data_IF_273129222388
#
_entry.id   IF_273129222388
#
_cell.length_a   1.000
_cell.length_b   1.000
_cell.length_c   1.000
_cell.angle_alpha   90.00
_cell.angle_beta   90.00
_cell.angle_gamma   90.00
#
_symmetry.space_group_name_H-M   'P 1'
#
loop_
_entity.id
_entity.type
_entity.pdbx_description
1 polymer ?
#
# COMPACT_ATOMS: atom_id res chain seq x y z
N UNK A 1 -12.79 6.76 -4.77
CA UNK A 1 -11.06 7.45 -3.75
C UNK A 1 -10.37 6.27 -4.03
N UNK A 2 -9.34 6.51 -3.43
CA UNK A 2 -8.02 5.27 -3.61
C UNK A 2 -7.16 5.68 -1.95
N UNK A 3 -6.75 4.20 -1.56
CA UNK A 3 -6.19 4.03 -0.55
C UNK A 3 -5.10 3.50 -0.87
N UNK A 4 -4.08 4.05 -0.58
CA UNK A 4 -2.19 3.81 -0.90
C UNK A 4 -2.08 3.37 0.82
N UNK A 5 -1.56 1.95 1.18
CA UNK A 5 -0.99 1.62 1.88
C UNK A 5 0.63 1.66 1.91
N UNK A 6 1.20 2.26 2.60
CA UNK A 6 2.84 2.78 2.33
C UNK A 6 3.63 1.76 3.39
N UNK A 7 4.91 2.27 3.20
CA UNK A 7 6.08 1.81 4.16
C UNK A 7 6.98 0.62 3.36
N UNK A 8 7.89 0.28 4.29
CA UNK A 8 8.85 -0.68 3.97
C UNK A 8 8.50 -2.21 4.15
N UNK A 9 9.28 -3.26 3.21
CA UNK A 9 9.04 -4.49 3.34
C UNK A 9 8.81 -4.95 4.68
N UNK A 10 8.29 -5.83 4.56
CA UNK A 10 7.76 -6.18 6.29
C UNK A 10 6.97 -5.66 6.82
N UNK A 11 6.29 -4.24 6.71
CA UNK A 11 5.26 -3.63 7.53
C UNK A 11 4.12 -4.25 7.64
N UNK A 12 3.30 -4.85 6.92
CA UNK A 12 2.40 -5.12 6.27
C UNK A 12 1.24 -4.88 5.79
N UNK A 13 1.67 -4.47 4.49
CA UNK A 13 1.04 -3.89 3.65
C UNK A 13 -0.22 -4.67 2.87
N UNK A 14 0.66 -5.57 2.76
CA UNK A 14 -0.45 -6.96 1.72
C UNK A 14 -1.47 -7.44 2.60
N UNK A 15 -1.11 -7.39 3.70
CA UNK A 15 -2.02 -8.24 4.93
C UNK A 15 -3.26 -7.66 4.87
N UNK A 16 -2.47 -6.05 5.69
CA UNK A 16 -3.64 -4.98 6.27
C UNK A 16 -4.60 -4.64 4.60
N UNK A 17 -4.04 -4.53 3.46
CA UNK A 17 -4.77 -4.13 2.17
C UNK A 17 -5.81 -5.12 1.87
N UNK A 18 -5.34 -6.28 1.43
CA UNK A 18 -6.36 -7.19 1.49
C UNK A 18 -7.25 -7.37 2.26
N UNK A 19 -7.08 -7.34 3.77
CA UNK A 19 -8.08 -7.71 4.87
C UNK A 19 -9.05 -5.98 4.39
N UNK A 20 -8.61 -4.72 4.20
CA UNK A 20 -9.39 -3.76 4.41
C UNK A 20 -10.22 -3.76 2.96
N UNK A 21 -9.34 -4.33 1.82
CA UNK A 21 -10.36 -4.12 0.42
C UNK A 21 -11.48 -5.47 0.75
N UNK A 22 -10.99 -6.04 0.74
CA UNK A 22 -12.13 -7.35 1.51
C UNK A 22 -13.31 -7.02 1.98
N UNK A 23 -13.16 -6.06 3.39
CA UNK A 23 -14.19 -5.71 4.24
C UNK A 23 -14.60 -4.25 3.74
N UNK A 24 -14.46 -3.35 2.66
CA UNK A 24 -14.88 -2.64 1.96
C UNK A 24 -15.62 -2.75 0.78
N UNK A 25 -15.16 -4.39 0.27
CA UNK A 25 -15.89 -4.97 -1.09
C UNK A 25 -15.64 -4.36 -2.14
N UNK A 26 -13.83 -3.77 -1.96
CA UNK A 26 -13.36 -2.96 -3.12
C UNK A 26 -12.13 -3.87 -3.92
N UNK A 27 -11.81 -3.79 -5.09
CA UNK A 27 -10.51 -4.57 -5.15
C UNK A 27 -9.23 -3.93 -4.64
N UNK A 28 -8.26 -5.11 -4.86
CA UNK A 28 -6.97 -4.73 -3.84
C UNK A 28 -6.05 -4.95 -4.91
N UNK A 29 -5.20 -4.15 -5.10
CA UNK A 29 -3.78 -4.66 -6.31
C UNK A 29 -2.36 -4.01 -5.09
N UNK A 30 -1.71 -5.41 -5.52
CA UNK A 30 -0.37 -5.16 -5.12
C UNK A 30 0.37 -4.72 -5.96
N UNK A 31 1.45 -3.70 -5.58
CA UNK A 31 2.21 -2.27 -5.97
C UNK A 31 3.54 -3.41 -6.74
N UNK A 32 4.30 -4.02 -5.85
CA UNK A 32 4.69 -5.10 -6.71
C UNK A 32 4.89 -5.70 -8.09
N UNK A 33 3.51 -6.02 -8.17
CA UNK A 33 2.99 -7.24 -9.31
C UNK A 33 3.57 -6.35 -10.73
N UNK A 34 3.62 -5.24 -10.12
CA UNK A 34 3.61 -3.91 -11.93
C UNK A 34 4.95 -3.83 -12.27
N UNK A 35 5.97 -4.08 -11.47
CA UNK A 35 6.98 -3.94 -12.03
C UNK A 35 7.41 -4.82 -13.27
N UNK A 36 8.21 -4.12 -14.13
CA UNK A 36 9.57 -4.83 -14.93
C UNK A 36 10.34 -6.07 -14.80
N UNK A 37 10.05 -6.70 -15.73
CA UNK A 37 11.08 -7.99 -15.32
C UNK A 37 12.43 -7.70 -15.31
N UNK A 38 13.18 -7.15 -15.83
CA UNK A 38 14.53 -6.47 -15.06
C UNK A 38 14.62 -5.75 -13.69
N UNK A 39 13.57 -5.08 -13.27
CA UNK A 39 13.27 -4.33 -11.56
C UNK A 39 12.87 -5.88 -10.89
N UNK A 40 12.30 -7.25 -11.47
CA UNK A 40 12.21 -8.03 -10.42
C UNK A 40 13.77 -8.79 -10.40
N UNK A 41 14.15 -8.77 -11.55
CA UNK A 41 15.27 -9.12 -11.47
C UNK A 41 16.66 -8.93 -10.80
N UNK A 42 16.58 -7.61 -10.17
CA UNK A 42 17.10 -6.98 -9.44
C UNK A 42 16.79 -6.78 -7.97
N UNK A 43 15.97 -7.26 -7.68
CA UNK A 43 14.72 -7.63 -6.39
C UNK A 43 15.54 -8.86 -5.91
N UNK A 44 15.21 -9.97 -7.08
CA UNK A 44 15.16 -10.94 -6.26
C UNK A 44 16.84 -11.43 -6.39
N UNK A 45 17.78 -10.67 -6.96
CA UNK A 45 19.20 -10.42 -6.44
C UNK A 45 19.93 -9.78 -5.60
N UNK A 46 18.70 -9.11 -4.68
CA UNK A 46 19.13 -8.13 -3.52
C UNK A 46 20.07 -7.20 -4.11
N UNK A 47 19.41 -6.66 -5.44
CA UNK A 47 19.84 -5.39 -5.92
C UNK A 47 19.26 -4.32 -5.65
N UNK A 48 19.18 -2.78 -4.44
CA UNK A 48 18.53 -2.17 -4.83
C UNK A 48 18.36 -1.16 -6.02
N UNK A 49 17.05 -0.84 -5.73
CA UNK A 49 16.59 -0.48 -7.67
C UNK A 49 16.69 1.14 -7.34
N UNK A 50 17.34 1.46 -8.60
CA UNK A 50 17.92 3.01 -8.53
C UNK A 50 16.04 4.02 -8.94
N UNK A 51 15.85 5.49 -8.85
CA UNK A 51 14.86 6.24 -9.05
C UNK A 51 14.79 6.06 -10.26
N UNK A 52 15.44 5.62 -11.47
CA UNK A 52 15.38 5.50 -13.32
C UNK A 52 15.05 3.92 -12.74
N UNK A 53 14.72 3.09 -12.39
CA UNK A 53 14.33 1.39 -12.41
C UNK A 53 12.96 1.74 -11.59
N UNK A 54 12.42 2.73 -11.16
CA UNK A 54 11.32 2.89 -10.73
C UNK A 54 10.28 3.36 -11.58
N UNK A 55 11.18 4.54 -12.16
CA UNK A 55 9.80 5.34 -13.02
C UNK A 55 9.04 4.72 -13.92
N UNK A 56 9.27 3.64 -14.57
CA UNK A 56 8.58 2.81 -15.57
C UNK A 56 7.51 2.40 -14.79
N UNK A 57 7.82 1.44 -13.28
CA UNK A 57 6.57 1.28 -12.54
C UNK A 57 5.82 2.64 -12.00
N UNK A 58 6.25 3.13 -11.33
CA UNK A 58 5.91 4.34 -11.11
C UNK A 58 4.48 4.86 -11.93
N UNK A 59 4.64 4.87 -13.06
CA UNK A 59 3.67 5.49 -14.13
C UNK A 59 2.73 4.66 -14.17
N UNK A 60 2.89 3.34 -14.45
CA UNK A 60 2.12 2.58 -14.44
C UNK A 60 0.76 2.59 -13.11
N UNK A 61 1.11 2.55 -12.03
CA UNK A 61 0.89 2.35 -10.61
C UNK A 61 -0.22 3.88 -10.90
N UNK A 62 0.30 5.16 -11.23
CA UNK A 62 -0.25 6.50 -11.38
C UNK A 62 -1.39 6.59 -12.55
N UNK A 63 -1.34 5.26 -14.13
CA UNK A 63 -2.25 5.21 -15.01
C UNK A 63 -3.28 4.45 -13.93
N UNK A 64 -2.76 3.55 -13.21
CA UNK A 64 -4.20 2.53 -12.44
C UNK A 64 -5.01 3.51 -11.33
N UNK A 65 -4.16 4.46 -10.41
CA UNK A 65 -4.83 5.15 -9.89
C UNK A 65 -5.80 6.28 -10.56
N UNK A 66 -5.53 6.91 -11.44
CA UNK A 66 -5.96 7.87 -12.54
C UNK A 66 -7.72 7.01 -13.24
N UNK A 67 -7.52 6.07 -13.77
CA UNK A 67 -8.28 5.43 -14.24
C UNK A 67 -9.30 4.98 -13.02
N UNK A 68 -9.31 4.54 -12.16
CA UNK A 68 -10.11 4.35 -11.13
C UNK A 68 -10.95 5.40 -10.31
N UNK A 69 -9.75 6.36 -9.89
CA UNK A 69 -10.11 8.51 -9.70
C UNK A 69 -11.72 8.78 -11.11
N UNK A 70 -11.26 8.42 -12.69
CA UNK A 70 -12.44 8.91 -13.46
C UNK A 70 -13.50 7.83 -13.12
N UNK A 71 -13.75 7.10 -12.64
CA UNK A 71 -14.52 5.82 -13.01
C UNK A 71 -15.23 6.59 -11.69
N UNK A 72 -14.68 7.02 -10.74
CA UNK A 72 -15.35 6.89 -9.30
C UNK A 72 -15.70 6.02 -8.28
N UNK A 73 -14.33 5.28 -8.61
CA UNK A 73 -14.29 3.38 -8.22
C UNK A 73 -13.43 3.71 -7.01
N UNK A 74 -13.60 3.12 -6.05
CA UNK A 74 -12.52 2.88 -4.68
C UNK A 74 -11.90 1.58 -4.51
N UNK A 75 -10.53 1.95 -4.41
CA UNK A 75 -9.47 0.94 -4.30
C UNK A 75 -8.38 0.62 -3.32
N UNK A 76 -8.29 -0.24 -2.48
CA UNK A 76 -6.72 -0.33 -2.16
C UNK A 76 -5.66 -0.71 -3.19
N UNK A 77 -4.40 0.37 -2.63
CA UNK A 77 -3.16 -0.07 -3.30
C UNK A 77 -2.14 -0.56 -2.43
N UNK A 78 -1.50 -1.68 -2.20
CA UNK A 78 -0.22 -1.62 -1.67
C UNK A 78 0.96 -1.35 -1.96
N UNK A 79 1.81 -0.19 -1.99
CA UNK A 79 2.71 0.32 -2.62
C UNK A 79 3.77 1.08 -1.74
N UNK A 80 5.29 0.55 -1.64
CA UNK A 80 6.33 1.08 -0.81
C UNK A 80 5.81 2.69 -0.58
N UNK A 81 6.39 3.22 -2.13
CA UNK A 81 6.26 4.61 -1.89
C UNK A 81 6.96 5.63 -0.56
N UNK A 82 8.15 5.00 -0.69
CA UNK A 82 9.05 5.64 0.63
C UNK A 82 9.56 7.23 0.28
N UNK A 83 9.36 7.94 -0.50
CA UNK A 83 10.04 8.90 -1.28
C UNK A 83 8.82 9.76 -1.44
N UNK A 84 8.82 11.04 -0.71
CA UNK A 84 7.88 11.99 -0.80
C UNK A 84 7.46 12.37 -2.25
N UNK A 85 8.80 12.26 -3.25
CA UNK A 85 8.58 12.49 -4.96
C UNK A 85 7.46 11.49 -5.62
N UNK A 86 7.75 10.21 -4.92
CA UNK A 86 7.30 9.22 -5.47
C UNK A 86 5.44 9.26 -4.86
N UNK A 87 5.21 9.56 -3.55
CA UNK A 87 3.83 9.96 -2.99
C UNK A 87 3.04 11.25 -3.85
N UNK A 88 3.90 12.26 -4.09
CA UNK A 88 3.63 13.35 -5.12
C UNK A 88 3.29 12.80 -6.69
N UNK A 89 3.67 12.00 -6.97
CA UNK A 89 3.46 11.30 -8.07
C UNK A 89 2.27 10.63 -8.21
N UNK A 90 2.02 9.59 -7.23
CA UNK A 90 1.33 8.69 -7.34
C UNK A 90 -0.49 9.47 -7.01
N UNK A 91 -0.05 10.54 -5.98
CA UNK A 91 -1.26 11.74 -5.58
C UNK A 91 -2.32 12.14 -6.90
N UNK A 92 -1.39 11.63 -8.29
CA UNK A 92 -1.72 12.86 -9.18
C UNK A 92 -2.47 14.18 -9.20
N UNK A 93 -2.34 15.16 -7.97
CA UNK A 93 -2.12 16.30 -7.81
C UNK A 93 -4.34 16.03 -7.25
N UNK A 94 -4.90 14.79 -7.03
CA UNK A 94 -5.95 14.56 -6.62
C UNK A 94 -6.19 14.17 -5.10
N UNK A 95 -7.19 14.69 -4.70
CA UNK A 95 -7.68 14.89 -2.88
C UNK A 95 -8.09 13.55 -2.58
N UNK A 96 -8.62 12.76 -3.77
CA UNK A 96 -9.06 11.39 -3.44
C UNK A 96 -8.11 10.55 -3.26
N UNK A 97 -6.74 10.77 -3.12
CA UNK A 97 -5.63 9.75 -3.01
C UNK A 97 -5.42 9.62 -1.73
N UNK A 98 -5.12 9.25 -0.81
CA UNK A 98 -5.33 8.99 0.53
C UNK A 98 -3.83 8.32 0.68
N UNK A 99 -3.12 8.49 1.61
CA UNK A 99 -2.12 7.46 2.04
C UNK A 99 -2.10 7.37 3.82
N UNK A 100 -1.28 6.11 3.55
CA UNK A 100 -1.75 5.16 4.98
C UNK A 100 -0.21 5.01 5.22
N UNK A 101 0.68 5.34 6.45
CA UNK A 101 1.75 4.91 6.51
C UNK A 101 2.06 3.84 7.68
N UNK A 102 2.13 2.62 7.05
CA UNK A 102 2.40 1.82 8.07
C UNK A 102 4.04 1.57 8.79
N UNK A 103 4.18 1.89 10.09
CA UNK A 103 5.33 2.19 10.84
C UNK A 103 5.51 1.48 11.62
N UNK A 104 6.93 1.08 11.78
CA UNK A 104 7.28 -0.09 12.81
C UNK A 104 8.95 -0.06 12.93
N UNK A 105 9.22 -0.28 14.28
CA UNK A 105 10.33 0.19 14.65
C UNK A 105 11.48 -1.12 13.48
N UNK A 106 12.64 -0.76 13.23
CA UNK A 106 13.37 -2.01 12.11
C UNK A 106 13.47 -2.76 12.85
N UNK A 107 13.75 -3.63 14.36
CA UNK A 107 13.65 -4.63 14.47
C UNK A 107 12.18 -5.52 14.91
N UNK A 108 11.16 -4.70 14.88
CA UNK A 108 10.03 -5.27 14.82
C UNK A 108 9.74 -5.86 13.71
N UNK A 109 10.09 -5.16 12.40
CA UNK A 109 10.07 -5.54 10.91
C UNK A 109 10.52 -6.63 10.53
N UNK A 110 12.21 -6.82 10.92
CA UNK A 110 13.09 -7.25 10.53
C UNK A 110 12.78 -8.65 10.98
N UNK A 111 12.23 -8.71 12.69
CA UNK A 111 11.58 -10.23 13.28
C UNK A 111 10.67 -10.69 12.16
N UNK A 112 9.46 -9.93 12.03
CA UNK A 112 8.63 -10.14 11.13
C UNK A 112 8.96 -10.86 9.68
N UNK A 113 10.40 -10.24 9.30
CA UNK A 113 11.07 -10.56 7.80
C UNK A 113 11.67 -12.22 7.84
N UNK A 114 12.17 -12.22 9.06
CA UNK A 114 12.84 -13.38 9.22
C UNK A 114 11.79 -14.42 9.58
N UNK A 115 10.71 -14.55 10.16
CA UNK A 115 9.60 -15.57 10.37
C UNK A 115 8.81 -15.94 9.25
N UNK A 116 9.00 -15.30 7.65
CA UNK A 116 8.70 -15.98 6.71
C UNK A 116 9.58 -16.34 6.07
N UNK A 117 9.28 -17.86 5.72
CA UNK A 117 10.27 -18.50 4.68
C UNK A 117 10.57 -18.29 3.02
N UNK A 118 11.83 -18.32 3.28
CA UNK A 118 12.33 -17.84 1.65
C UNK A 118 12.52 -16.41 1.76
N UNK A 119 12.84 -15.74 2.91
CA UNK A 119 12.91 -13.90 2.61
C UNK A 119 14.22 -13.70 3.67
N UNK A 120 15.79 -14.12 3.38
CA UNK A 120 16.64 -14.00 3.46
C UNK A 120 17.12 -12.70 3.30
N UNK A 121 16.91 -12.57 1.65
CA UNK A 121 17.11 -11.54 0.84
C UNK A 121 16.41 -9.94 1.13
N UNK A 122 15.70 -10.23 1.89
CA UNK A 122 14.88 -8.76 1.76
C UNK A 122 15.00 -8.24 3.39
N UNK A 123 15.66 -9.05 4.38
CA UNK A 123 16.70 -8.26 5.39
C UNK A 123 17.65 -7.11 4.86
N UNK A 124 18.15 -7.72 4.20
CA UNK A 124 19.26 -6.58 3.29
C UNK A 124 18.51 -5.53 2.80
N UNK A 125 17.62 -5.85 2.01
CA UNK A 125 17.00 -4.28 1.50
C UNK A 125 15.92 -3.61 2.39
N UNK A 126 15.75 -4.04 3.71
CA UNK A 126 14.85 -3.16 4.79
C UNK A 126 15.90 -2.09 5.30
N UNK A 127 17.58 -2.26 5.66
CA UNK A 127 18.06 -1.45 6.06
C UNK A 127 18.44 0.11 4.70
N UNK A 128 18.15 -0.48 3.40
CA UNK A 128 18.09 0.47 2.67
C UNK A 128 17.25 0.98 2.16
N UNK A 129 16.15 0.50 2.64
CA UNK A 129 14.24 1.38 2.05
C UNK A 129 14.22 2.21 3.58
N UNK A 130 14.57 1.52 4.95
CA UNK A 130 14.80 2.78 6.04
C UNK A 130 15.45 4.34 5.89
N UNK A 131 16.81 3.53 5.09
CA UNK A 131 17.50 4.87 4.61
C UNK A 131 17.26 5.97 3.71
N UNK A 132 16.32 5.42 2.80
CA UNK A 132 15.55 6.27 1.72
C UNK A 132 13.84 6.74 2.06
N UNK A 133 13.24 6.45 3.21
CA UNK A 133 12.51 6.77 3.90
C UNK A 133 12.37 7.94 4.24
N UNK A 134 11.09 9.07 3.39
CA UNK A 134 11.56 10.27 3.56
C UNK A 134 9.89 10.39 5.02
N UNK A 135 10.60 11.04 5.75
CA UNK A 135 8.55 11.79 6.50
C UNK A 135 7.81 11.73 5.76
N UNK A 136 6.41 11.51 6.87
CA UNK A 136 5.12 11.71 5.54
C UNK A 136 3.86 12.49 6.21
N UNK A 137 4.03 13.53 7.14
CA UNK A 137 3.02 14.17 7.91
C UNK A 137 1.79 14.19 6.93
N UNK A 138 1.82 14.25 5.82
CA UNK A 138 0.91 13.94 5.08
C UNK A 138 0.01 12.90 5.02
N UNK A 139 0.23 11.62 5.29
CA UNK A 139 -0.04 10.42 5.67
C UNK A 139 -0.71 10.23 6.87
N UNK A 140 -1.73 9.18 6.51
CA UNK A 140 -1.74 8.65 8.07
C UNK A 140 -1.30 7.87 8.51
N UNK A 141 -0.26 7.92 9.33
CA UNK A 141 0.43 7.06 10.17
C UNK A 141 -0.24 6.26 11.24
N UNK A 142 0.21 4.87 10.99
CA UNK A 142 -0.37 3.63 11.31
C UNK A 142 0.50 3.10 12.27
N UNK A 143 0.56 2.60 13.77
CA UNK A 143 1.93 1.70 14.14
C UNK A 143 1.54 0.58 13.81
N UNK A 144 2.63 -0.79 13.18
CA UNK A 144 2.73 -2.09 12.69
C UNK A 144 2.56 -2.94 13.84
N UNK A 145 3.08 -2.49 15.63
CA UNK A 145 2.66 -3.17 16.59
C UNK A 145 1.27 -3.50 16.87
N UNK A 146 -0.22 -3.00 16.37
CA UNK A 146 -0.99 -3.48 16.00
C UNK A 146 -1.75 -4.54 15.53
N UNK A 147 -2.87 -5.19 15.90
CA UNK A 147 -3.45 -6.06 14.79
C UNK A 147 -4.04 -5.58 13.79
N UNK A 148 -3.57 -6.24 12.53
CA UNK A 148 -4.01 -6.28 11.01
C UNK A 148 -5.61 -5.22 11.10
N UNK A 149 -6.33 -6.14 12.07
CA UNK A 149 -8.07 -6.00 11.92
C UNK A 149 -7.93 -4.42 12.79
N UNK A 150 -7.38 -4.42 14.04
CA UNK A 150 -7.59 -2.88 14.81
C UNK A 150 -6.50 -1.48 13.54
N UNK A 151 -5.53 -1.73 12.44
CA UNK A 151 -5.36 -1.52 11.95
C UNK A 151 -6.77 -1.02 10.55
N UNK A 152 -7.30 -1.95 9.98
CA UNK A 152 -8.31 -1.67 9.35
C UNK A 152 -9.39 -0.52 9.92
N UNK A 153 -9.56 -1.11 11.11
CA UNK A 153 -10.60 -0.17 12.09
C UNK A 153 -10.23 1.54 12.10
N UNK A 154 -8.84 1.33 12.07
CA UNK A 154 -8.59 3.07 12.47
C UNK A 154 -8.56 3.54 11.39
N UNK A 155 -8.24 2.46 10.13
CA UNK A 155 -7.88 3.50 8.52
C UNK A 155 -9.84 3.83 8.25
N UNK A 156 -10.58 2.93 8.53
CA UNK A 156 -11.90 2.82 8.27
C UNK A 156 -12.89 5.11 8.92
N UNK A 157 -12.31 4.87 10.64
CA UNK A 157 -12.80 5.51 11.09
C UNK A 157 -12.28 6.90 10.65
N UNK A 158 -10.86 7.03 10.15
CA UNK A 158 -10.29 7.96 9.58
C UNK A 158 -10.85 8.79 8.65
N UNK A 159 -11.05 7.49 7.47
CA UNK A 159 -11.31 8.22 6.53
C UNK A 159 -13.47 8.05 6.11
N UNK A 160 -13.80 7.91 7.24
CA UNK A 160 -15.52 7.44 7.41
C UNK A 160 -15.76 6.42 6.04
N UNK A 161 -15.15 5.29 6.01
CA UNK A 161 -15.04 4.44 5.39
C UNK A 161 -16.50 3.70 6.16
N UNK A 162 -17.88 3.54 5.93
CA UNK A 162 -19.13 2.77 6.20
C UNK A 162 -18.84 1.84 5.44
N UNK A 163 -18.96 0.32 5.39
CA UNK A 163 -19.45 -0.78 4.03
C UNK A 163 -20.36 -0.37 3.83
N UNK A 164 -20.67 -0.72 2.48
CA UNK A 164 -21.33 -0.26 1.64
C UNK A 164 -22.57 -1.18 2.03
N UNK A 165 -23.61 -0.99 2.85
CA UNK A 165 -24.69 -1.61 3.50
C UNK A 165 -25.84 -1.79 2.25
N UNK A 166 -25.37 -2.54 1.34
CA UNK A 166 -26.33 -2.85 0.20
C UNK A 166 -28.04 -3.65 1.06
N UNK A 167 -28.68 -2.86 1.27
CA UNK A 167 -30.18 -3.03 1.40
C UNK A 167 -30.46 -3.86 0.42
N UNK A 168 -30.94 -4.95 0.46
CA UNK A 168 -31.65 -5.81 -0.43
C UNK A 168 -32.92 -5.15 -0.78
N UNK A 169 -32.46 -4.37 -1.88
CA UNK A 169 -34.32 -3.85 -2.52
C UNK A 169 -35.15 -4.87 -2.28
N UNK A 170 -36.07 -4.50 -1.14
CA UNK A 170 -37.17 -5.59 -1.05
C UNK A 170 -38.46 -5.73 -2.48
N UNK A 171 -38.46 -6.90 -2.85
CA UNK A 171 -39.24 -7.16 -3.58
C UNK A 171 -40.57 -7.26 -3.12
N UNK A 172 -41.50 -5.43 -2.79
CA UNK A 172 -42.62 -6.09 -2.33
C UNK A 172 -43.58 -6.46 -3.73
N UNK A 173 -43.90 -7.42 -3.52
CA UNK A 173 -44.85 -7.83 -4.59
C UNK A 173 -46.50 -8.20 -3.41
N UNK A 174 -46.84 -7.04 -4.53
CA UNK A 174 -48.86 -7.50 -4.51
C UNK A 174 -49.22 -7.71 -5.46
#
# INVERSE_FOLDING_TARGET
MVIVLTGVCGAGKTTVGRLLAKDLRVPFYEGDDYHSSHALLKMASSIPLTDRDRQPWLAVLQQLIRMHIRMGETMVLACSALKKSYRDLLSCGSREVHFVLLRGGCDLIAARLKNRQGHFAKVDLLASQFAIMEESPECLQVDVAAQPWEIVTLIKQKFCLVPDSGLPVGTETD
#
